data_IF_741522065343
#
_entry.id   IF_741522065343
#
_cell.length_a   1.000
_cell.length_b   1.000
_cell.length_c   1.000
_cell.angle_alpha   90.00
_cell.angle_beta   90.00
_cell.angle_gamma   90.00
#
_symmetry.space_group_name_H-M   'P 1'
#
loop_
_entity.id
_entity.type
_entity.pdbx_description
1 polymer ?
#
# COMPACT_ATOMS: atom_id res chain seq x y z
N UNK A 1 -49.19 -19.81 16.34
CA UNK A 1 -48.06 -18.44 16.12
C UNK A 1 -48.75 -17.38 15.99
N UNK A 2 -48.78 -16.29 16.87
CA UNK A 2 -49.64 -15.33 16.10
C UNK A 2 -48.31 -14.40 15.14
N UNK A 3 -49.19 -13.60 13.77
CA UNK A 3 -48.56 -12.77 12.83
C UNK A 3 -47.69 -13.45 11.63
N UNK A 4 -47.40 -14.20 11.86
CA UNK A 4 -46.75 -14.97 10.73
C UNK A 4 -47.38 -15.64 9.82
N UNK A 5 -48.32 -15.64 8.98
CA UNK A 5 -49.12 -16.13 7.92
C UNK A 5 -47.99 -16.43 6.95
N UNK A 6 -48.44 -17.53 6.45
CA UNK A 6 -47.30 -18.51 5.49
C UNK A 6 -45.95 -18.43 5.95
N UNK A 7 -45.79 -18.22 6.91
CA UNK A 7 -44.12 -18.32 7.32
C UNK A 7 -43.70 -19.14 8.22
N UNK A 8 -42.38 -19.50 8.40
CA UNK A 8 -41.74 -20.88 8.89
C UNK A 8 -42.03 -20.77 10.35
N UNK A 9 -43.04 -21.41 11.08
CA UNK A 9 -43.45 -21.41 12.51
C UNK A 9 -42.36 -22.22 13.20
N UNK A 10 -41.99 -23.80 13.04
CA UNK A 10 -41.69 -24.38 13.37
C UNK A 10 -40.36 -25.39 12.42
N UNK A 11 -38.95 -25.69 12.99
CA UNK A 11 -38.13 -27.18 12.23
C UNK A 11 -37.79 -27.58 12.84
N UNK A 12 -38.24 -29.17 13.08
CA UNK A 12 -37.89 -30.39 13.75
C UNK A 12 -36.98 -30.79 13.24
N UNK A 13 -35.74 -31.55 13.68
CA UNK A 13 -34.89 -32.60 13.75
C UNK A 13 -34.44 -33.61 14.48
N UNK A 14 -33.49 -34.68 14.28
CA UNK A 14 -33.34 -35.95 14.67
C UNK A 14 -32.65 -35.81 16.26
N UNK A 15 -32.95 -36.22 17.22
CA UNK A 15 -32.02 -35.86 18.88
C UNK A 15 -32.94 -35.24 19.46
N UNK A 16 -34.13 -34.48 19.48
CA UNK A 16 -35.20 -33.33 20.04
C UNK A 16 -34.45 -31.99 19.28
N UNK A 17 -33.94 -31.84 18.34
CA UNK A 17 -33.85 -30.51 17.71
C UNK A 17 -34.97 -30.37 17.51
N UNK A 18 -35.65 -29.14 17.88
CA UNK A 18 -36.31 -28.04 17.85
C UNK A 18 -36.11 -26.70 17.55
N UNK A 19 -36.30 -25.87 17.13
CA UNK A 19 -36.14 -24.52 15.88
C UNK A 19 -37.87 -23.69 15.73
N UNK A 20 -37.96 -22.28 16.78
CA UNK A 20 -39.39 -21.93 17.00
C UNK A 20 -39.40 -20.72 16.35
N UNK A 21 -39.96 -20.53 16.05
CA UNK A 21 -39.90 -18.84 15.33
C UNK A 21 -41.41 -18.13 15.92
N UNK A 22 -41.69 -17.21 16.43
CA UNK A 22 -42.58 -15.86 16.76
C UNK A 22 -42.48 -14.63 15.70
N UNK A 23 -42.94 -14.14 15.37
CA UNK A 23 -43.74 -12.97 14.94
C UNK A 23 -44.27 -11.61 15.94
N UNK A 24 -43.87 -10.40 15.72
CA UNK A 24 -44.41 -9.47 15.66
C UNK A 24 -45.57 -8.92 14.97
N UNK A 25 -46.86 -7.94 15.05
CA UNK A 25 -47.57 -7.48 14.19
C UNK A 25 -47.42 -7.16 12.69
N UNK A 26 -46.30 -7.07 12.56
CA UNK A 26 -45.64 -6.60 11.25
C UNK A 26 -45.36 -7.83 10.42
N UNK A 27 -45.25 -9.07 10.72
CA UNK A 27 -44.95 -10.17 10.49
C UNK A 27 -43.52 -10.90 10.44
N UNK A 28 -42.74 -9.89 11.03
CA UNK A 28 -41.19 -10.05 11.48
C UNK A 28 -40.46 -10.90 12.77
N UNK A 29 -39.54 -11.40 12.60
CA UNK A 29 -39.01 -12.84 13.80
C UNK A 29 -39.10 -11.72 14.73
N UNK A 30 -39.74 -12.00 16.04
CA UNK A 30 -39.82 -11.31 17.54
C UNK A 30 -39.06 -12.57 18.12
N UNK A 31 -39.02 -13.57 17.99
CA UNK A 31 -38.68 -14.87 18.75
C UNK A 31 -38.31 -15.82 18.36
N UNK A 32 -36.91 -16.48 18.53
CA UNK A 32 -36.41 -17.72 17.74
C UNK A 32 -36.13 -18.35 19.19
N UNK A 33 -36.43 -19.53 19.79
CA UNK A 33 -36.47 -20.71 20.53
C UNK A 33 -35.78 -22.26 20.26
N UNK A 34 -34.62 -22.38 20.17
CA UNK A 34 -33.67 -23.08 20.12
C UNK A 34 -34.02 -24.36 20.92
N UNK A 35 -34.58 -25.28 20.88
CA UNK A 35 -34.22 -26.71 21.70
C UNK A 35 -33.55 -27.37 21.26
N UNK A 36 -32.19 -27.74 22.26
CA UNK A 36 -31.37 -29.00 22.04
C UNK A 36 -31.01 -29.95 22.69
N UNK A 37 -30.81 -30.85 23.33
CA UNK A 37 -29.70 -32.05 23.92
C UNK A 37 -30.73 -31.22 25.63
N UNK A 38 -32.45 -31.58 25.64
CA UNK A 38 -33.00 -30.67 26.39
C UNK A 38 -32.85 -29.59 27.39
N UNK A 39 -31.78 -28.52 26.45
CA UNK A 39 -31.72 -27.28 26.72
C UNK A 39 -32.24 -26.46 25.97
N UNK A 40 -32.74 -24.89 26.25
CA UNK A 40 -33.23 -24.40 25.49
C UNK A 40 -32.99 -22.77 25.26
N UNK A 41 -32.37 -22.20 24.48
CA UNK A 41 -31.70 -21.23 23.98
C UNK A 41 -32.85 -20.28 23.16
N UNK A 42 -33.40 -18.96 23.88
CA UNK A 42 -33.98 -18.14 23.24
C UNK A 42 -33.33 -16.63 22.94
N UNK A 43 -33.84 -16.41 21.83
CA UNK A 43 -33.24 -15.29 21.04
C UNK A 43 -34.45 -14.56 20.55
N UNK A 44 -34.60 -12.96 20.88
CA UNK A 44 -35.78 -11.75 20.80
C UNK A 44 -35.05 -11.01 20.19
N UNK A 45 -35.93 -10.42 19.57
CA UNK A 45 -35.42 -9.35 18.23
C UNK A 45 -36.49 -7.77 19.02
N UNK A 46 -35.62 -6.70 18.23
CA UNK A 46 -36.60 -5.81 18.46
C UNK A 46 -36.56 -4.60 17.33
N UNK A 47 -37.02 -4.16 16.73
CA UNK A 47 -36.77 -3.24 15.69
C UNK A 47 -37.22 -1.86 15.71
N UNK A 48 -36.66 -0.97 15.24
CA UNK A 48 -36.33 0.44 14.95
C UNK A 48 -37.97 0.94 14.08
N UNK A 49 -38.24 2.25 14.11
CA UNK A 49 -39.42 2.56 13.33
C UNK A 49 -39.09 2.21 11.65
N UNK A 50 -38.63 2.10 10.81
CA UNK A 50 -38.10 1.33 9.85
C UNK A 50 -38.28 0.37 9.70
N UNK A 51 -38.45 -0.53 11.02
CA UNK A 51 -38.25 -2.23 10.81
C UNK A 51 -37.12 -2.55 10.41
N UNK A 52 -35.84 -2.41 10.76
CA UNK A 52 -34.74 -2.74 10.79
C UNK A 52 -34.42 -3.39 12.39
N UNK A 53 -33.62 -4.09 12.53
CA UNK A 53 -32.94 -5.22 13.81
C UNK A 53 -32.45 -4.21 14.29
N UNK A 54 -32.88 -3.50 15.98
CA UNK A 54 -32.29 -2.58 16.52
C UNK A 54 -31.44 -3.36 17.48
N UNK A 55 -32.50 -4.17 18.53
CA UNK A 55 -31.62 -5.27 19.96
C UNK A 55 -31.55 -6.29 19.65
N UNK A 56 -30.91 -7.27 19.51
CA UNK A 56 -30.96 -8.91 19.88
C UNK A 56 -30.38 -9.15 21.11
N UNK A 57 -31.95 -9.35 21.90
CA UNK A 57 -31.28 -10.08 22.69
C UNK A 57 -31.02 -11.50 22.96
N UNK A 58 -29.99 -12.29 23.05
CA UNK A 58 -29.36 -13.83 23.15
C UNK A 58 -29.79 -14.17 24.63
N UNK A 59 -29.31 -15.79 24.11
CA UNK A 59 -29.19 -16.61 25.74
C UNK A 59 -28.86 -15.76 26.77
N UNK A 60 -29.25 -15.94 27.89
CA UNK A 60 -28.79 -14.97 29.30
C UNK A 60 -29.00 -13.73 29.28
N UNK A 61 -30.27 -13.36 28.32
CA UNK A 61 -30.22 -11.70 28.30
C UNK A 61 -28.95 -10.99 27.80
N UNK A 62 -27.82 -11.67 26.95
CA UNK A 62 -26.72 -10.84 26.45
C UNK A 62 -27.08 -9.63 25.13
N UNK A 63 -27.36 -8.96 25.14
CA UNK A 63 -27.83 -7.66 24.33
C UNK A 63 -26.70 -7.56 23.16
N UNK A 64 -26.98 -7.13 22.22
CA UNK A 64 -26.05 -6.77 20.41
C UNK A 64 -27.35 -5.89 20.00
N UNK A 65 -26.73 -4.73 19.68
CA UNK A 65 -27.54 -3.42 19.59
C UNK A 65 -26.55 -2.87 17.97
N UNK A 66 -27.73 -3.32 16.99
CA UNK A 66 -27.27 -2.25 16.08
C UNK A 66 -27.74 -1.08 15.78
N UNK A 67 -26.79 -0.38 15.53
CA UNK A 67 -26.95 1.62 15.27
C UNK A 67 -26.91 2.29 13.85
N UNK A 68 -27.57 2.72 13.55
CA UNK A 68 -27.77 3.13 12.21
C UNK A 68 -27.43 4.57 11.96
N UNK A 69 -27.48 4.93 10.90
CA UNK A 69 -27.39 6.58 10.40
C UNK A 69 -28.52 6.90 10.37
N UNK A 70 -29.32 8.17 9.86
CA UNK A 70 -30.31 8.57 9.57
C UNK A 70 -30.53 8.65 8.02
N UNK A 71 -29.58 7.54 7.24
CA UNK A 71 -30.01 7.17 5.62
C UNK A 71 -30.24 5.41 5.69
N UNK A 72 -30.42 5.39 7.15
CA UNK A 72 -30.41 3.52 6.97
C UNK A 72 -29.65 2.85 7.00
N UNK A 73 -28.29 3.03 6.57
CA UNK A 73 -27.31 2.63 6.59
C UNK A 73 -26.75 1.94 8.41
N UNK A 74 -26.17 0.87 8.44
CA UNK A 74 -25.59 0.35 9.46
C UNK A 74 -24.03 1.12 10.14
N UNK A 75 -24.06 1.07 10.93
CA UNK A 75 -23.01 2.19 11.75
C UNK A 75 -22.21 1.22 12.75
N UNK A 76 -22.86 0.74 13.86
CA UNK A 76 -22.08 -0.14 14.86
C UNK A 76 -22.97 -1.10 15.17
N UNK A 77 -22.16 -2.31 15.44
CA UNK A 77 -22.75 -3.45 16.24
C UNK A 77 -22.05 -3.12 17.48
N UNK A 78 -23.04 -2.95 18.90
CA UNK A 78 -22.47 -3.27 20.12
C UNK A 78 -22.87 -3.99 21.22
N UNK A 79 -22.28 -3.93 22.45
CA UNK A 79 -23.53 -4.52 23.68
C UNK A 79 -22.95 -3.75 24.62
N UNK A 80 -23.59 -3.89 25.46
CA UNK A 80 -23.75 -3.10 27.27
C UNK A 80 -21.86 -3.49 27.84
N UNK A 81 -21.68 -3.00 28.11
CA UNK A 81 -20.05 -3.12 28.84
C UNK A 81 -20.18 -3.91 30.17
N UNK A 82 -21.35 -3.83 30.54
CA UNK A 82 -21.40 -4.37 31.98
C UNK A 82 -22.00 -5.46 31.50
N UNK A 83 -21.98 -6.00 30.74
CA UNK A 83 -21.90 -7.81 30.10
C UNK A 83 -20.79 -8.47 29.53
N UNK A 84 -19.91 -7.80 29.33
CA UNK A 84 -18.88 -8.14 28.92
C UNK A 84 -17.67 -8.09 29.59
N UNK A 85 -17.03 -9.07 30.68
CA UNK A 85 -15.91 -8.80 31.79
C UNK A 85 -14.69 -9.23 30.88
N UNK A 86 -14.62 -9.86 29.75
CA UNK A 86 -13.13 -10.41 29.66
C UNK A 86 -12.65 -9.63 28.21
N UNK A 87 -12.98 -8.45 27.67
CA UNK A 87 -12.62 -7.50 27.05
C UNK A 87 -11.76 -6.79 27.17
N UNK A 88 -10.03 -7.11 26.20
CA UNK A 88 -8.87 -6.45 26.66
C UNK A 88 -8.91 -4.86 26.11
N UNK A 89 -9.26 -4.03 27.42
CA UNK A 89 -9.57 -2.57 27.32
C UNK A 89 -7.62 -2.06 27.28
N UNK A 90 -7.22 -2.49 27.33
CA UNK A 90 -5.58 -1.82 27.43
C UNK A 90 -5.18 -2.36 26.13
N UNK A 91 -5.30 -3.55 25.29
CA UNK A 91 -5.10 -3.76 24.19
C UNK A 91 -5.58 -2.60 23.07
N UNK A 92 -6.86 -1.92 23.21
CA UNK A 92 -7.32 -1.12 22.62
C UNK A 92 -6.76 0.44 22.76
N UNK A 93 -6.44 0.45 23.96
CA UNK A 93 -5.65 1.83 24.21
C UNK A 93 -4.33 1.63 23.44
N UNK A 94 -3.38 0.46 23.57
CA UNK A 94 -2.30 0.54 23.13
C UNK A 94 -2.68 0.77 21.42
N UNK A 95 -3.45 0.76 21.48
CA UNK A 95 -3.49 0.37 19.45
C UNK A 95 -4.14 1.81 19.16
N UNK A 96 -4.89 2.87 20.16
CA UNK A 96 -4.36 4.36 19.92
C UNK A 96 -3.70 4.90 20.11
N UNK A 97 -2.24 4.54 21.07
CA UNK A 97 -1.23 5.39 21.37
C UNK A 97 -0.20 5.02 20.42
N UNK A 98 -0.29 3.72 19.51
CA UNK A 98 0.61 2.50 18.56
C UNK A 98 -0.01 3.75 17.37
N UNK A 99 -1.19 3.90 17.22
CA UNK A 99 -2.06 4.80 16.07
C UNK A 99 -1.56 6.35 16.01
N UNK A 100 -1.06 6.98 17.43
CA UNK A 100 -1.04 8.68 17.40
C UNK A 100 0.81 8.84 17.56
N UNK A 101 1.79 7.54 17.90
CA UNK A 101 2.80 7.73 17.78
C UNK A 101 3.11 7.04 16.45
N UNK A 102 2.52 5.84 15.40
CA UNK A 102 3.07 5.84 14.09
C UNK A 102 2.76 7.45 13.12
N UNK A 103 2.45 8.55 13.26
CA UNK A 103 1.17 9.58 13.12
C UNK A 103 2.60 10.39 12.83
N UNK A 104 3.40 10.60 13.76
CA UNK A 104 4.56 11.45 14.12
C UNK A 104 5.91 10.28 13.59
N UNK A 105 5.57 9.75 13.58
CA UNK A 105 7.24 8.39 13.02
C UNK A 105 6.98 8.55 11.55
N UNK A 106 5.64 9.05 10.93
CA UNK A 106 5.25 9.03 9.19
C UNK A 106 5.60 9.80 8.58
N UNK A 107 4.95 11.34 9.55
CA UNK A 107 5.18 12.43 9.37
C UNK A 107 6.49 12.53 9.44
N UNK A 108 7.77 12.61 10.70
CA UNK A 108 9.46 12.54 10.46
C UNK A 108 10.01 11.65 9.25
N UNK A 109 8.87 10.73 8.86
CA UNK A 109 10.10 10.42 7.54
C UNK A 109 9.67 10.77 6.10
N UNK A 110 8.04 11.64 6.19
CA UNK A 110 8.17 12.42 4.80
C UNK A 110 8.19 13.72 5.16
N UNK A 111 9.03 14.12 6.13
CA UNK A 111 9.69 15.50 6.61
C UNK A 111 11.39 15.14 6.26
N UNK A 112 12.02 14.06 6.38
CA UNK A 112 13.27 13.74 6.11
C UNK A 112 13.67 13.58 4.17
N UNK A 113 12.53 12.80 4.20
CA UNK A 113 12.55 12.93 2.34
C UNK A 113 12.35 14.09 1.70
N UNK A 114 11.24 15.07 2.21
CA UNK A 114 11.57 16.20 1.34
C UNK A 114 12.74 17.20 1.62
N UNK A 115 13.55 17.05 2.90
CA UNK A 115 14.79 17.40 2.94
C UNK A 115 15.67 17.05 2.26
N UNK A 116 15.77 15.45 1.28
CA UNK A 116 16.75 14.41 0.81
C UNK A 116 16.05 14.89 -0.28
N UNK A 117 14.84 15.18 -1.27
CA UNK A 117 14.45 15.82 -2.51
C UNK A 117 15.21 17.18 -2.96
N UNK A 118 14.86 17.56 -1.89
CA UNK A 118 15.65 19.12 -1.61
C UNK A 118 16.66 19.45 -2.04
N UNK A 119 17.66 18.68 -0.99
CA UNK A 119 19.17 18.48 -1.65
C UNK A 119 19.44 17.78 -2.94
N UNK A 120 18.84 17.00 -3.42
CA UNK A 120 19.32 16.49 -4.81
C UNK A 120 18.94 17.32 -5.66
N UNK A 121 18.00 18.51 -6.36
CA UNK A 121 17.45 19.09 -6.67
C UNK A 121 18.63 20.36 -6.61
N UNK A 122 18.77 20.66 -5.44
CA UNK A 122 20.06 21.44 -5.98
C UNK A 122 21.65 20.82 -5.82
N UNK A 123 21.56 20.16 -6.11
CA UNK A 123 23.23 19.18 -6.70
C UNK A 123 22.67 19.13 -8.49
N UNK A 124 21.41 18.60 -8.61
CA UNK A 124 20.98 18.57 -10.59
C UNK A 124 21.27 20.13 -10.42
N UNK A 125 20.62 21.20 -10.32
CA UNK A 125 21.11 22.78 -10.88
C UNK A 125 22.35 22.92 -10.37
N UNK A 126 23.33 22.78 -9.74
CA UNK A 126 24.56 22.55 -9.74
C UNK A 126 25.21 21.91 -10.30
N UNK A 127 24.96 21.04 -10.76
CA UNK A 127 25.61 20.38 -11.73
C UNK A 127 25.73 20.70 -13.37
N UNK A 128 24.31 21.16 -13.57
CA UNK A 128 24.02 21.60 -14.83
C UNK A 128 24.19 23.01 -15.19
N UNK A 129 24.26 24.00 -14.11
CA UNK A 129 25.35 25.02 -14.22
C UNK A 129 26.61 25.35 -14.61
N UNK A 130 27.45 23.96 -14.29
CA UNK A 130 28.64 23.40 -14.04
C UNK A 130 28.87 22.89 -15.77
N UNK A 131 28.35 22.63 -16.07
CA UNK A 131 27.63 21.73 -17.69
C UNK A 131 27.84 22.91 -18.68
N UNK A 132 26.59 24.04 -18.42
CA UNK A 132 26.21 25.18 -18.87
C UNK A 132 28.02 26.13 -19.05
N UNK A 133 28.47 26.51 -17.79
CA UNK A 133 29.23 27.44 -17.91
C UNK A 133 30.73 26.54 -18.63
N UNK A 134 31.13 25.29 -18.80
CA UNK A 134 32.11 24.50 -19.57
C UNK A 134 32.04 24.77 -20.81
N UNK A 135 30.31 24.51 -20.95
CA UNK A 135 29.76 24.53 -23.00
C UNK A 135 30.39 26.04 -23.29
N UNK A 136 29.63 26.81 -22.36
CA UNK A 136 29.89 28.90 -22.67
C UNK A 136 31.89 28.90 -22.90
N UNK A 137 32.63 28.29 -21.76
CA UNK A 137 33.80 27.89 -21.47
C UNK A 137 34.24 28.00 -23.30
N UNK A 138 34.15 26.50 -23.24
CA UNK A 138 34.59 25.33 -23.98
C UNK A 138 34.50 26.18 -25.82
N UNK A 139 33.26 27.08 -26.07
CA UNK A 139 32.72 27.68 -26.65
C UNK A 139 33.64 28.67 -27.25
N UNK A 140 33.91 29.53 -26.19
CA UNK A 140 34.73 30.74 -25.88
C UNK A 140 35.87 30.28 -26.47
N UNK A 141 36.81 29.28 -25.61
CA UNK A 141 38.05 28.87 -26.52
C UNK A 141 38.18 28.86 -27.45
N UNK A 142 37.26 27.59 -28.15
CA UNK A 142 37.02 27.72 -29.43
C UNK A 142 37.29 28.52 -30.46
N UNK A 143 36.31 29.96 -30.46
CA UNK A 143 36.84 31.00 -30.82
C UNK A 143 37.90 31.45 -30.60
N UNK A 144 38.52 31.21 -29.46
CA UNK A 144 39.95 32.24 -29.29
C UNK A 144 41.35 31.22 -29.94
N UNK A 145 41.04 29.53 -29.94
CA UNK A 145 42.01 28.47 -30.77
C UNK A 145 41.39 28.71 -31.92
N UNK A 146 40.64 29.16 -32.57
CA UNK A 146 40.04 29.70 -34.17
C UNK A 146 40.71 31.06 -34.48
N UNK A 147 40.70 31.95 -33.10
CA UNK A 147 41.06 33.33 -33.63
C UNK A 147 43.13 33.12 -33.60
N UNK A 148 43.43 32.04 -32.55
CA UNK A 148 44.63 31.86 -32.24
C UNK A 148 45.28 31.05 -33.56
N UNK A 149 44.72 30.42 -34.26
CA UNK A 149 45.21 29.43 -35.57
C UNK A 149 45.05 30.38 -36.45
N UNK A 150 44.84 32.16 -36.35
CA UNK A 150 44.49 32.92 -37.55
C UNK A 150 45.84 33.80 -37.18
N UNK A 151 47.07 33.34 -36.03
CA UNK A 151 47.27 34.89 -35.48
C UNK A 151 48.72 33.83 -35.09
N UNK A 152 48.59 32.31 -35.85
CA UNK A 152 50.63 31.64 -34.91
C UNK A 152 51.11 32.39 -35.60
N UNK A 153 51.16 33.48 -35.24
CA UNK A 153 53.27 34.43 -35.21
C UNK A 153 53.23 35.57 -34.31
N UNK A 154 53.45 34.90 -32.77
CA UNK A 154 54.41 35.56 -31.96
C UNK A 154 53.94 34.94 -30.83
N UNK A 155 54.91 33.55 -29.83
CA UNK A 155 54.67 33.05 -28.95
C UNK A 155 55.39 33.05 -27.97
N UNK A 156 55.62 33.95 -26.85
CA UNK A 156 56.34 34.21 -25.85
C UNK A 156 55.66 34.88 -24.44
N UNK A 157 54.57 35.36 -24.92
CA UNK A 157 54.33 36.36 -24.10
C UNK A 157 52.86 35.51 -23.10
N UNK A 158 52.83 34.23 -23.36
CA UNK A 158 51.18 33.15 -22.62
C UNK A 158 52.18 32.60 -21.50
N UNK A 159 53.34 32.22 -21.62
CA UNK A 159 53.90 31.04 -20.93
C UNK A 159 53.80 32.19 -19.14
N UNK A 160 54.27 33.32 -18.88
CA UNK A 160 54.38 34.37 -17.74
C UNK A 160 52.57 34.42 -17.05
N UNK A 161 51.61 34.42 -17.85
CA UNK A 161 50.11 34.61 -17.24
C UNK A 161 49.84 33.23 -16.53
N UNK A 162 50.46 32.21 -17.31
CA UNK A 162 49.45 30.29 -16.67
C UNK A 162 50.60 29.87 -14.79
N UNK A 163 51.82 30.83 -14.92
CA UNK A 163 52.69 30.63 -13.65
C UNK A 163 51.57 31.76 -12.65
N UNK A 164 51.24 32.49 -13.27
CA UNK A 164 50.23 33.53 -11.82
C UNK A 164 48.91 33.01 -11.37
N UNK A 165 48.55 31.80 -12.51
CA UNK A 165 47.36 31.59 -11.90
C UNK A 165 47.39 30.26 -10.96
N UNK A 166 48.38 29.75 -11.12
CA UNK A 166 48.51 28.13 -10.50
C UNK A 166 49.47 29.41 -9.14
N UNK A 167 49.84 30.34 -8.73
CA UNK A 167 49.96 30.80 -6.94
C UNK A 167 48.56 30.98 -6.36
N UNK A 168 47.63 31.72 -7.58
CA UNK A 168 46.68 32.42 -7.09
C UNK A 168 45.60 30.91 -6.12
N UNK A 169 45.61 29.60 -6.46
CA UNK A 169 44.75 28.48 -6.16
C UNK A 169 45.82 28.10 -4.77
N UNK A 170 46.95 28.35 -5.12
CA UNK A 170 47.48 27.37 -4.00
C UNK A 170 47.09 28.42 -2.46
N UNK A 171 47.27 29.77 -2.77
CA UNK A 171 46.87 30.82 -1.73
C UNK A 171 45.59 30.57 -1.30
N UNK A 172 44.13 30.45 -1.93
CA UNK A 172 43.19 29.93 -1.54
C UNK A 172 42.84 28.61 -0.82
N UNK A 173 43.93 27.68 -0.77
CA UNK A 173 43.78 26.63 0.04
C UNK A 173 44.12 26.99 1.78
N UNK A 174 45.16 28.25 1.96
CA UNK A 174 45.72 28.33 3.33
C UNK A 174 45.40 29.25 3.98
N UNK A 175 44.10 30.14 3.57
CA UNK A 175 42.94 30.75 4.80
C UNK A 175 41.61 30.29 4.94
N UNK A 176 41.50 30.23 6.68
CA UNK A 176 40.33 30.73 7.42
C UNK A 176 38.90 29.33 7.09
N UNK A 177 38.87 28.55 6.12
CA UNK A 177 37.82 27.25 6.39
C UNK A 177 37.84 26.27 7.01
N UNK A 178 38.95 26.32 7.27
CA UNK A 178 39.21 24.29 8.30
C UNK A 178 39.09 24.97 9.53
N UNK A 179 38.89 26.30 9.84
CA UNK A 179 39.29 26.67 11.42
C UNK A 179 37.78 27.27 11.54
N UNK A 180 36.66 27.28 10.71
CA UNK A 180 35.20 28.32 10.85
C UNK A 180 34.28 27.06 11.22
N UNK A 181 35.09 25.43 10.62
CA UNK A 181 33.83 24.69 10.86
C UNK A 181 34.48 23.63 11.90
N UNK A 182 35.13 23.56 13.11
CA UNK A 182 35.74 23.34 14.51
C UNK A 182 35.08 24.27 15.08
N UNK A 183 34.97 25.41 14.93
CA UNK A 183 33.57 26.05 15.80
C UNK A 183 32.30 25.76 15.94
N UNK A 184 31.86 25.21 14.94
CA UNK A 184 30.43 24.63 14.58
C UNK A 184 30.22 23.29 15.14
N UNK A 185 30.95 22.38 15.70
CA UNK A 185 30.83 21.73 16.35
C UNK A 185 29.94 20.24 15.45
N UNK A 186 30.44 20.18 14.33
CA UNK A 186 30.43 19.27 13.72
C UNK A 186 30.98 17.69 14.03
N UNK A 187 30.33 16.47 14.11
CA UNK A 187 31.31 15.10 14.61
C UNK A 187 32.11 15.00 13.26
N UNK A 188 33.14 14.08 13.51
CA UNK A 188 34.24 14.26 12.83
C UNK A 188 34.12 13.51 11.79
N UNK A 189 32.78 12.27 11.84
CA UNK A 189 32.80 10.98 10.48
C UNK A 189 32.22 11.22 9.63
N UNK A 190 31.14 12.95 9.55
CA UNK A 190 30.66 13.13 8.51
C UNK A 190 31.35 14.34 7.89
N UNK A 191 32.09 15.17 8.82
CA UNK A 191 33.65 15.51 8.21
C UNK A 191 34.16 15.26 7.21
N UNK A 192 34.90 14.03 7.97
CA UNK A 192 35.94 12.82 7.16
C UNK A 192 35.24 12.38 5.84
N UNK A 193 34.02 12.36 5.52
CA UNK A 193 33.73 11.43 4.53
C UNK A 193 32.83 12.38 3.81
N UNK A 194 32.61 14.12 4.03
CA UNK A 194 32.86 14.69 3.19
C UNK A 194 33.92 15.72 2.64
N UNK A 195 34.90 15.09 3.62
CA UNK A 195 36.17 15.39 2.92
C UNK A 195 36.78 14.79 2.10
N UNK A 196 36.86 13.38 2.01
CA UNK A 196 36.90 12.85 1.49
C UNK A 196 36.17 12.77 -0.34
N UNK A 197 35.55 13.31 -0.26
CA UNK A 197 34.74 12.95 -1.64
C UNK A 197 34.87 14.15 -2.03
N UNK A 198 35.07 15.26 -1.52
CA UNK A 198 35.80 16.48 -2.10
C UNK A 198 37.60 16.66 -2.42
N UNK A 199 37.79 15.98 -1.48
CA UNK A 199 39.43 15.45 -1.94
C UNK A 199 39.31 14.70 -3.35
N UNK A 200 38.64 13.73 -3.27
CA UNK A 200 38.02 12.85 -5.02
C UNK A 200 37.95 13.59 -5.81
N UNK A 201 36.86 14.15 -5.66
CA UNK A 201 36.78 15.50 -6.89
C UNK A 201 37.65 16.69 -7.44
N UNK A 202 37.94 17.40 -6.15
CA UNK A 202 39.64 17.94 -6.44
C UNK A 202 40.63 17.11 -7.33
N UNK A 203 40.07 15.97 -6.59
CA UNK A 203 41.77 15.02 -7.54
C UNK A 203 41.73 14.66 -9.13
N UNK A 204 40.41 14.17 -9.46
CA UNK A 204 39.62 14.31 -10.49
C UNK A 204 39.84 15.40 -11.28
N UNK A 205 39.68 16.44 -10.96
CA UNK A 205 39.66 17.94 -11.71
C UNK A 205 40.80 18.11 -11.69
N UNK A 206 41.90 18.02 -10.87
CA UNK A 206 43.58 17.98 -11.24
C UNK A 206 43.57 17.53 -12.40
N UNK A 207 43.49 16.14 -11.91
CA UNK A 207 44.06 15.25 -12.98
C UNK A 207 43.33 15.70 -14.55
N UNK A 208 42.44 15.92 -14.70
CA UNK A 208 41.20 16.43 -15.76
C UNK A 208 42.08 17.80 -16.22
N UNK A 209 42.03 18.35 -15.60
CA UNK A 209 42.93 19.97 -16.09
C UNK A 209 43.90 19.79 -16.60
N UNK A 210 45.19 18.92 -15.78
CA UNK A 210 46.31 18.21 -16.29
C UNK A 210 46.39 17.65 -17.55
N UNK A 211 45.49 16.72 -17.90
CA UNK A 211 45.29 15.84 -19.02
C UNK A 211 45.14 16.98 -20.55
N UNK A 212 43.96 17.69 -19.96
CA UNK A 212 43.59 18.87 -20.44
C UNK A 212 44.38 19.57 -21.14
N UNK A 213 45.41 20.02 -20.65
CA UNK A 213 46.47 21.11 -20.48
C UNK A 213 47.22 20.53 -21.67
N UNK A 214 47.53 19.58 -21.49
CA UNK A 214 48.52 18.44 -22.69
C UNK A 214 48.10 18.18 -23.77
N UNK A 215 46.54 18.28 -24.24
CA UNK A 215 46.02 18.05 -25.48
C UNK A 215 46.18 19.26 -26.02
N UNK A 216 46.05 18.94 -27.29
CA UNK A 216 46.67 19.90 -28.51
C UNK A 216 44.91 19.75 -29.60
N UNK A 217 44.49 20.53 -30.30
CA UNK A 217 43.36 20.40 -31.33
C UNK A 217 42.72 19.46 -30.78
N UNK A 218 41.81 18.88 -32.08
CA UNK A 218 40.61 18.07 -31.71
C UNK A 218 40.93 17.13 -30.55
N UNK A 219 41.80 16.80 -29.94
CA UNK A 219 41.85 15.89 -28.85
C UNK A 219 42.03 16.14 -27.39
N UNK A 220 42.21 17.76 -27.31
CA UNK A 220 41.06 18.44 -26.45
C UNK A 220 39.77 19.13 -26.52
N UNK A 221 39.24 18.86 -27.54
CA UNK A 221 37.58 19.04 -28.05
C UNK A 221 36.85 17.86 -27.66
N UNK A 222 37.55 16.37 -27.82
CA UNK A 222 37.27 14.94 -27.45
C UNK A 222 36.84 15.18 -26.05
N UNK A 223 38.11 15.46 -25.32
CA UNK A 223 38.14 15.68 -23.93
C UNK A 223 37.28 16.80 -23.05
N UNK A 224 37.12 17.77 -23.58
CA UNK A 224 35.86 18.72 -22.92
C UNK A 224 34.48 18.04 -22.82
N UNK A 225 34.00 17.53 -24.13
CA UNK A 225 33.03 17.08 -24.21
C UNK A 225 32.66 15.71 -23.40
N UNK A 226 33.63 14.86 -23.32
CA UNK A 226 33.26 13.32 -22.31
C UNK A 226 33.75 14.44 -20.63
N UNK A 227 33.81 15.37 -20.42
CA UNK A 227 33.82 15.85 -18.96
C UNK A 227 32.29 16.27 -19.00
N UNK A 228 31.56 17.26 -20.21
CA UNK A 228 30.86 17.25 -19.94
C UNK A 228 29.64 15.83 -19.98
N UNK A 229 29.39 15.26 -20.87
CA UNK A 229 29.01 14.38 -20.76
C UNK A 229 29.10 13.34 -19.31
N UNK A 230 30.32 13.27 -18.93
CA UNK A 230 30.23 12.81 -17.05
C UNK A 230 29.74 13.73 -16.44
N UNK A 231 29.41 15.04 -16.27
CA UNK A 231 28.49 16.03 -15.50
C UNK A 231 27.00 15.91 -15.77
N UNK A 232 26.53 15.62 -16.83
CA UNK A 232 25.53 15.18 -17.35
C UNK A 232 24.62 14.12 -16.85
N UNK A 233 25.72 12.74 -17.17
CA UNK A 233 25.10 11.78 -16.40
C UNK A 233 24.99 12.00 -14.93
N UNK A 234 25.73 12.46 -14.18
CA UNK A 234 25.84 12.36 -12.79
C UNK A 234 24.34 13.45 -12.26
N UNK A 235 24.16 14.51 -13.11
CA UNK A 235 22.97 15.09 -12.79
C UNK A 235 21.55 14.32 -13.49
N UNK A 236 21.64 13.60 -14.40
CA UNK A 236 20.82 12.54 -14.85
C UNK A 236 20.53 11.43 -13.55
N UNK A 237 21.48 11.31 -12.87
CA UNK A 237 21.50 9.77 -11.75
C UNK A 237 20.99 10.34 -10.49
N UNK A 238 21.11 11.59 -10.32
CA UNK A 238 20.57 12.96 -9.26
C UNK A 238 18.95 12.90 -9.29
N UNK A 239 18.66 13.51 -10.73
CA UNK A 239 17.14 13.34 -11.02
C UNK A 239 16.64 12.24 -10.68
N UNK A 240 17.46 10.47 -11.09
CA UNK A 240 16.44 9.41 -10.97
C UNK A 240 16.31 9.89 -9.23
N UNK A 241 17.42 9.27 -8.78
CA UNK A 241 17.37 9.30 -7.24
C UNK A 241 16.28 10.63 -6.62
N UNK A 242 16.62 11.27 -7.37
CA UNK A 242 15.35 12.98 -7.18
C UNK A 242 14.06 12.17 -7.07
N UNK A 243 14.00 11.21 -8.18
CA UNK A 243 12.28 11.04 -8.48
C UNK A 243 11.91 9.56 -7.71
N UNK A 244 12.90 8.49 -7.68
CA UNK A 244 12.65 7.73 -6.44
C UNK A 244 12.09 8.27 -5.32
N UNK A 245 13.17 9.21 -4.83
CA UNK A 245 12.51 9.72 -3.55
C UNK A 245 11.58 10.47 -3.45
N UNK A 246 10.89 11.16 -4.29
CA UNK A 246 10.06 11.63 -4.68
C UNK A 246 8.66 10.60 -4.69
N UNK A 247 8.70 9.25 -5.17
CA UNK A 247 7.35 8.41 -5.09
C UNK A 247 7.55 8.58 -3.60
N UNK A 248 8.84 7.68 -3.09
CA UNK A 248 9.28 7.50 -1.95
C UNK A 248 8.20 8.08 -0.46
N UNK A 249 8.68 9.83 -1.08
CA UNK A 249 7.87 10.31 -0.14
C UNK A 249 6.52 10.92 -0.15
N UNK A 250 5.99 10.69 -1.76
CA UNK A 250 4.45 10.51 -2.06
C UNK A 250 3.75 9.36 -0.76
N UNK A 251 4.89 8.12 -1.30
CA UNK A 251 4.12 6.92 -0.42
C UNK A 251 4.23 7.22 1.17
N UNK A 252 5.32 7.90 1.61
CA UNK A 252 5.35 8.37 2.63
C UNK A 252 4.30 9.21 3.05
N UNK A 253 4.18 10.46 2.61
CA UNK A 253 3.10 11.71 2.59
C UNK A 253 1.92 10.95 2.76
N UNK A 254 1.62 9.91 1.71
CA UNK A 254 0.27 9.36 1.69
C UNK A 254 -0.12 8.61 3.02
N UNK A 255 0.80 7.70 3.41
CA UNK A 255 0.76 7.26 5.27
C UNK A 255 0.56 8.19 6.01
N UNK A 256 1.60 9.28 5.69
CA UNK A 256 1.03 10.53 7.02
C UNK A 256 0.12 11.14 6.65
N UNK A 257 -0.66 11.81 5.12
CA UNK A 257 -1.64 11.69 5.16
C UNK A 257 -2.85 11.47 5.55
N UNK A 258 -2.81 9.48 5.53
CA UNK A 258 -3.84 8.59 6.08
C UNK A 258 -3.47 8.37 7.56
N UNK A 259 -2.36 8.85 7.94
CA UNK A 259 -2.26 9.02 9.86
C UNK A 259 -2.44 10.16 10.09
N UNK A 260 -2.51 11.22 9.68
CA UNK A 260 -2.59 12.50 10.02
C UNK A 260 -4.86 13.05 9.81
N UNK A 261 -5.33 11.77 8.67
CA UNK A 261 -6.70 12.07 8.49
C UNK A 261 -7.01 10.80 9.85
N UNK A 262 -6.13 10.35 10.58
CA UNK A 262 -6.37 9.10 10.72
C UNK A 262 -7.63 8.72 11.49
N UNK A 263 -8.04 7.94 10.32
CA UNK A 263 -9.73 7.67 10.18
C UNK A 263 -10.01 7.09 12.08
N UNK A 264 -9.12 6.06 11.76
CA UNK A 264 -8.77 5.43 13.32
C UNK A 264 -8.49 6.17 14.34
N UNK A 265 -7.84 6.91 14.31
CA UNK A 265 -7.80 7.42 15.67
C UNK A 265 -9.14 8.14 16.57
N UNK A 266 -10.20 8.97 15.78
CA UNK A 266 -11.28 9.16 16.11
C UNK A 266 -11.95 8.26 16.26
N UNK A 267 -12.38 7.21 15.64
CA UNK A 267 -12.64 5.80 15.83
C UNK A 267 -12.65 4.81 16.61
N UNK A 268 -11.43 4.91 17.25
CA UNK A 268 -10.88 4.24 18.92
C UNK A 268 -10.93 5.19 19.69
N UNK A 269 -10.72 6.27 19.60
CA UNK A 269 -11.33 7.28 21.07
C UNK A 269 -12.23 7.46 20.89
N UNK A 270 -13.45 7.52 20.09
CA UNK A 270 -15.12 7.54 20.46
C UNK A 270 -14.96 6.21 21.09
N UNK A 271 -14.69 5.00 20.33
CA UNK A 271 -14.70 3.50 21.28
C UNK A 271 -14.09 3.22 22.99
N UNK A 272 -13.23 4.24 22.77
CA UNK A 272 -12.98 3.93 24.46
C UNK A 272 -13.29 4.93 25.15
N UNK A 273 -13.92 6.32 24.55
CA UNK A 273 -14.72 7.45 25.40
C UNK A 273 -16.23 7.05 25.51
N UNK A 274 -16.62 5.53 24.73
CA UNK A 274 -17.91 5.13 25.03
C UNK A 274 -18.05 4.39 26.37
N UNK A 275 -18.24 5.13 27.41
CA UNK A 275 -18.53 4.09 29.23
C UNK A 275 -19.81 3.05 29.29
N UNK A 276 -20.28 2.89 27.98
CA UNK A 276 -21.39 2.09 28.63
C UNK A 276 -21.21 0.70 27.66
N UNK A 277 -20.51 1.09 26.44
CA UNK A 277 -20.72 -0.16 25.08
C UNK A 277 -19.69 -0.65 24.58
N UNK A 278 -19.44 -1.75 24.52
CA UNK A 278 -18.69 -2.34 23.67
C UNK A 278 -18.64 -2.38 22.25
N UNK A 279 -17.90 -1.66 21.47
CA UNK A 279 -17.53 -1.69 19.71
C UNK A 279 -17.54 -3.88 19.60
N UNK A 280 -18.50 -4.49 18.39
CA UNK A 280 -17.88 -5.56 17.91
C UNK A 280 -17.92 -5.27 16.78
N UNK A 281 -18.13 -4.02 15.76
CA UNK A 281 -17.85 -3.47 14.49
C UNK A 281 -18.15 -2.09 14.43
N UNK A 282 -17.81 -1.47 14.01
CA UNK A 282 -17.61 -0.18 13.88
C UNK A 282 -17.36 0.72 12.31
N UNK A 283 -18.45 1.41 11.85
CA UNK A 283 -18.39 1.67 10.49
C UNK A 283 -17.68 3.40 10.52
N UNK A 284 -16.26 3.21 9.62
CA UNK A 284 -15.43 4.37 9.67
C UNK A 284 -16.06 5.79 8.74
N UNK A 285 -16.56 4.85 7.51
CA UNK A 285 -16.58 5.55 6.55
C UNK A 285 -17.45 4.81 5.05
N UNK A 286 -18.01 5.32 4.32
CA UNK A 286 -18.46 5.18 3.24
C UNK A 286 -18.12 6.13 1.81
N UNK A 287 -18.13 5.91 0.77
CA UNK A 287 -18.37 6.29 -0.49
C UNK A 287 -19.49 7.12 -1.13
N UNK A 288 -19.64 7.87 -2.27
CA UNK A 288 -21.27 8.26 -2.31
C UNK A 288 -22.33 7.86 -2.77
N UNK A 289 -21.39 6.75 -3.28
CA UNK A 289 -22.49 5.29 -3.80
C UNK A 289 -23.24 4.66 -1.80
N UNK A 290 -22.67 4.63 -1.14
CA UNK A 290 -22.65 3.99 -0.20
C UNK A 290 -22.29 3.17 0.19
N UNK A 291 -21.19 2.58 -0.32
CA UNK A 291 -20.26 1.14 -0.11
C UNK A 291 -19.33 1.54 1.16
N UNK A 292 -18.62 0.27 2.02
CA UNK A 292 -18.12 0.92 3.04
C UNK A 292 -17.07 0.53 2.37
N UNK A 293 -16.24 1.94 2.67
CA UNK A 293 -14.67 2.47 2.36
C UNK A 293 -14.01 1.85 3.47
N UNK A 294 -14.04 2.14 4.94
CA UNK A 294 -13.50 1.34 5.90
C UNK A 294 -14.06 1.28 6.95
N UNK A 295 -14.13 0.12 8.08
CA UNK A 295 -14.09 0.15 9.16
C UNK A 295 -13.26 -0.85 10.47
N UNK A 296 -13.98 -0.98 11.51
CA UNK A 296 -13.02 -1.31 12.93
C UNK A 296 -13.79 -2.68 13.43
N UNK A 297 -13.47 -4.04 13.74
CA UNK A 297 -14.41 -4.69 14.41
C UNK A 297 -13.41 -5.13 15.72
N UNK A 298 -14.41 -5.74 16.65
CA UNK A 298 -14.23 -5.81 18.13
C UNK A 298 -12.68 -5.83 18.62
N UNK A 299 -12.16 -6.96 18.02
CA UNK A 299 -10.44 -7.08 18.66
C UNK A 299 -9.56 -5.85 17.65
N UNK A 300 -10.32 -4.94 17.53
CA UNK A 300 -9.83 -3.29 16.95
C UNK A 300 -8.84 -3.55 15.80
N UNK A 301 -9.31 -4.35 14.44
CA UNK A 301 -8.78 -4.59 13.34
C UNK A 301 -9.32 -3.34 12.60
N UNK A 302 -8.17 -2.56 12.00
CA UNK A 302 -9.32 -1.63 10.90
C UNK A 302 -9.15 -2.33 9.47
N UNK A 303 -10.25 -2.23 8.78
CA UNK A 303 -9.74 -2.40 7.78
C UNK A 303 -10.48 -0.91 6.49
N UNK A 304 -9.68 -0.86 5.56
CA UNK A 304 -9.92 0.16 4.18
C UNK A 304 -10.63 -0.43 3.24
N UNK A 305 -11.05 0.01 2.47
CA UNK A 305 -11.33 -0.65 0.91
C UNK A 305 -11.57 0.72 -0.15
N UNK A 306 -10.98 0.57 -1.35
CA UNK A 306 -10.81 1.15 -2.23
C UNK A 306 -11.48 0.86 -3.15
N UNK A 307 -12.37 1.75 -3.98
CA UNK A 307 -12.98 1.63 -5.09
C UNK A 307 -12.52 2.43 -6.21
N UNK A 308 -12.43 1.49 -7.38
CA UNK A 308 -13.02 2.47 -8.64
C UNK A 308 -14.01 3.88 -8.65
N UNK A 309 -13.41 5.04 -9.14
CA UNK A 309 -14.37 6.33 -8.87
C UNK A 309 -15.50 5.56 -10.32
N UNK A 310 -14.69 5.26 -11.33
CA UNK A 310 -15.20 4.62 -12.98
C UNK A 310 -16.51 3.76 -12.78
N UNK A 311 -15.59 2.59 -12.44
CA UNK A 311 -16.33 1.86 -12.56
C UNK A 311 -16.62 1.09 -11.35
N UNK A 312 -16.55 1.53 -10.12
CA UNK A 312 -17.15 0.97 -8.80
C UNK A 312 -16.36 -0.57 -8.47
N UNK A 313 -15.42 -1.04 -9.68
CA UNK A 313 -14.68 -1.74 -8.69
C UNK A 313 -13.67 -1.79 -7.81
N UNK A 314 -13.44 -2.99 -6.73
CA UNK A 314 -12.92 -2.81 -5.51
C UNK A 314 -11.40 -3.07 -6.07
N UNK A 315 -10.49 -2.05 -6.01
CA UNK A 315 -9.31 -2.12 -6.09
C UNK A 315 -8.39 -2.55 -5.04
N UNK A 316 -8.60 -1.91 -3.70
CA UNK A 316 -7.45 -2.45 -2.45
C UNK A 316 -8.58 -2.98 -1.28
N UNK A 317 -7.79 -3.92 -0.75
CA UNK A 317 -8.30 -4.38 1.25
C UNK A 317 -7.51 -4.28 1.53
N UNK A 318 -7.25 -3.40 1.99
CA UNK A 318 -5.94 -3.05 3.40
C UNK A 318 -6.63 -3.19 5.06
N UNK A 319 -6.15 -4.10 5.89
CA UNK A 319 -6.36 -4.69 7.25
C UNK A 319 -5.07 -4.50 7.90
N UNK A 320 -5.34 -3.21 9.23
CA UNK A 320 -4.07 -3.42 10.22
C UNK A 320 -4.31 -2.89 11.35
N UNK A 321 -3.92 -3.09 12.50
CA UNK A 321 -4.34 -2.86 13.68
C UNK A 321 -3.91 -1.40 14.11
N UNK A 322 -2.48 -1.11 13.40
CA UNK A 322 -2.06 0.31 13.38
C UNK A 322 -1.94 1.13 12.01
N UNK A 323 -1.25 1.72 11.48
CA UNK A 323 -1.11 2.68 10.02
C UNK A 323 0.26 1.83 9.28
N UNK A 324 1.21 1.34 9.97
CA UNK A 324 2.11 0.57 9.32
C UNK A 324 2.41 -0.71 8.84
N UNK A 325 1.73 -1.46 10.00
CA UNK A 325 2.13 -3.21 9.78
C UNK A 325 0.70 -3.53 8.93
N UNK A 326 0.67 -3.69 8.16
CA UNK A 326 -0.30 -4.34 7.23
C UNK A 326 -0.96 -5.64 7.37
N UNK A 327 -1.98 -6.48 7.88
CA UNK A 327 -2.16 -7.94 7.93
C UNK A 327 -2.82 -8.27 6.75
N UNK A 328 -3.28 -7.67 6.31
CA UNK A 328 -4.01 -7.66 4.55
C UNK A 328 -4.16 -6.62 3.41
N UNK A 329 -3.12 -6.77 2.89
CA UNK A 329 -2.80 -6.15 1.76
C UNK A 329 -3.33 -6.71 0.39
N UNK A 330 -4.79 -6.33 -0.32
CA UNK A 330 -5.08 -7.52 -1.40
C UNK A 330 -5.45 -5.86 -2.41
N UNK A 331 -4.78 -6.44 -3.79
CA UNK A 331 -5.47 -5.49 -5.09
C UNK A 331 -5.78 -6.21 -6.08
N UNK A 332 -6.94 -6.21 -6.62
CA UNK A 332 -7.57 -6.44 -7.83
C UNK A 332 -7.27 -5.78 -8.69
N UNK A 333 -7.46 -6.68 -10.03
CA UNK A 333 -7.99 -6.26 -11.30
C UNK A 333 -8.82 -7.03 -11.93
N UNK A 334 -9.66 -6.74 -13.62
CA UNK A 334 -11.06 -7.21 -13.79
C UNK A 334 -10.69 -7.15 -15.25
N UNK A 335 -11.23 -7.32 -16.20
CA UNK A 335 -11.44 -7.71 -17.40
C UNK A 335 -12.93 -6.52 -17.56
N UNK A 336 -12.79 -6.55 -19.19
CA UNK A 336 -14.26 -5.42 -19.39
C UNK A 336 -15.75 -6.47 -19.20
N UNK A 337 -15.66 -7.76 -18.72
CA UNK A 337 -16.77 -8.15 -18.31
C UNK A 337 -16.92 -8.09 -16.30
N UNK A 338 -16.48 -7.49 -16.10
CA UNK A 338 -16.20 -7.42 -14.29
C UNK A 338 -15.87 -8.54 -13.48
N UNK A 339 -15.11 -9.29 -14.39
CA UNK A 339 -14.29 -10.55 -13.96
C UNK A 339 -13.30 -10.27 -13.33
N UNK A 340 -13.36 -10.72 -12.23
CA UNK A 340 -11.48 -10.71 -11.35
C UNK A 340 -10.23 -11.38 -11.87
N UNK A 341 -9.78 -10.62 -12.84
CA UNK A 341 -8.23 -11.28 -13.52
C UNK A 341 -7.48 -11.23 -13.10
N UNK A 342 -6.93 -10.88 -11.91
CA UNK A 342 -5.72 -11.16 -10.67
C UNK A 342 -6.43 -10.68 -9.75
N UNK A 343 -5.62 -11.16 -8.32
CA UNK A 343 -5.59 -10.83 -7.48
C UNK A 343 -4.38 -10.76 -6.38
N UNK A 344 -3.71 -10.06 -6.40
CA UNK A 344 -2.65 -9.83 -5.33
C UNK A 344 -2.55 -9.23 -4.03
N UNK A 345 -1.36 -10.39 -3.47
CA UNK A 345 -1.08 -10.19 -1.72
C UNK A 345 -0.07 -9.40 -1.72
N UNK A 346 0.01 -8.51 -1.69
CA UNK A 346 1.62 -7.31 -1.46
C UNK A 346 2.07 -7.62 0.11
N UNK A 347 1.42 -8.20 0.87
CA UNK A 347 2.20 -8.74 2.14
C UNK A 347 2.82 -10.43 1.90
N UNK A 348 2.35 -11.30 1.14
CA UNK A 348 3.06 -12.21 0.78
C UNK A 348 3.50 -12.52 -0.19
N UNK A 349 3.45 -11.42 -0.96
CA UNK A 349 4.03 -11.40 -2.10
C UNK A 349 3.82 -12.52 -3.34
N UNK A 350 2.22 -13.13 -3.33
CA UNK A 350 1.56 -13.74 -4.09
C UNK A 350 0.73 -13.34 -4.76
N UNK A 351 0.81 -13.33 -5.89
CA UNK A 351 -0.35 -13.21 -7.04
C UNK A 351 -1.22 -14.48 -7.51
N UNK A 352 -2.13 -13.97 -7.58
CA UNK A 352 -3.74 -14.87 -8.38
C UNK A 352 -3.88 -14.63 -9.62
N UNK A 353 -3.65 -15.38 -10.48
CA UNK A 353 -4.45 -15.10 -11.92
C UNK A 353 -5.99 -15.88 -11.93
N UNK A 354 -6.69 -15.43 -12.50
CA UNK A 354 -7.92 -15.68 -13.32
C UNK A 354 -8.17 -15.67 -14.22
N UNK A 355 -8.72 -17.05 -15.20
CA UNK A 355 -8.73 -16.54 -16.86
C UNK A 355 -10.82 -17.30 -16.92
N UNK A 356 -11.43 -16.83 -17.84
CA UNK A 356 -12.70 -17.26 -17.84
C UNK A 356 -13.17 -18.18 -19.54
N UNK A 357 -13.79 -18.60 -19.58
CA UNK A 357 -14.65 -18.99 -21.00
C UNK A 357 -15.37 -17.66 -21.43
N UNK A 358 -15.65 -17.84 -22.46
CA UNK A 358 -16.75 -16.63 -23.26
C UNK A 358 -18.18 -16.68 -22.51
N UNK A 359 -18.50 -17.51 -21.31
CA UNK A 359 -20.06 -17.01 -20.58
C UNK A 359 -19.55 -17.03 -18.86
N UNK A 360 -18.25 -16.22 -18.82
CA UNK A 360 -17.26 -16.01 -17.74
C UNK A 360 -17.83 -16.97 -16.74
N UNK A 361 -17.05 -18.17 -16.68
CA UNK A 361 -17.04 -19.44 -15.94
C UNK A 361 -15.48 -19.64 -15.97
N UNK A 362 -15.28 -19.78 -14.77
CA UNK A 362 -13.48 -19.50 -14.26
C UNK A 362 -13.28 -20.95 -15.07
N UNK A 363 -12.27 -21.01 -16.09
CA UNK A 363 -11.78 -22.31 -16.74
C UNK A 363 -10.09 -22.52 -15.87
N UNK A 364 -9.25 -21.36 -15.47
CA UNK A 364 -8.18 -21.50 -14.49
C UNK A 364 -8.09 -20.52 -13.22
N UNK A 365 -7.39 -21.17 -12.42
CA UNK A 365 -6.68 -20.34 -11.23
C UNK A 365 -5.65 -20.44 -10.83
N UNK A 366 -4.41 -19.48 -11.28
CA UNK A 366 -3.05 -20.16 -10.68
C UNK A 366 -2.43 -19.24 -9.70
N UNK A 367 -1.97 -19.32 -8.61
CA UNK A 367 -1.21 -18.43 -7.56
C UNK A 367 0.56 -18.85 -8.07
N UNK A 368 0.87 -17.65 -7.96
CA UNK A 368 2.38 -17.65 -8.37
C UNK A 368 3.16 -16.34 -6.98
N UNK A 369 4.49 -16.93 -6.98
CA UNK A 369 5.23 -15.81 -6.17
C UNK A 369 6.25 -16.93 -5.25
N UNK A 370 6.14 -16.28 -4.33
CA UNK A 370 7.85 -16.88 -3.34
C UNK A 370 7.19 -17.43 -2.13
N UNK A 371 7.52 -18.13 -1.56
CA UNK A 371 7.19 -18.76 -0.23
C UNK A 371 8.68 -18.79 0.31
N UNK A 372 9.21 -18.33 1.65
CA UNK A 372 10.54 -18.24 2.14
C UNK A 372 11.88 -18.50 0.66
N UNK A 373 11.33 -17.72 0.34
CA UNK A 373 12.76 -17.54 -1.55
C UNK A 373 12.60 -18.39 -2.69
N UNK A 374 11.59 -19.71 -2.11
CA UNK A 374 11.19 -20.68 -2.95
C UNK A 374 10.22 -20.21 -4.23
N UNK A 375 10.59 -20.27 -5.14
CA UNK A 375 9.37 -19.94 -6.04
C UNK A 375 8.20 -20.76 -6.18
N UNK A 376 7.28 -20.59 -5.83
CA UNK A 376 6.01 -21.34 -5.81
C UNK A 376 4.86 -20.95 -6.87
N UNK A 377 4.88 -22.05 -7.40
CA UNK A 377 3.71 -21.91 -8.48
C UNK A 377 2.51 -23.45 -8.32
N UNK A 378 1.11 -23.03 -8.07
CA UNK A 378 0.10 -23.70 -8.27
C UNK A 378 -1.10 -23.49 -9.15
N UNK A 379 -1.22 -24.34 -9.80
CA UNK A 379 -2.36 -24.18 -11.07
C UNK A 379 -3.46 -24.72 -10.59
N UNK A 380 -4.95 -24.60 -10.96
CA UNK A 380 -5.97 -25.36 -10.58
C UNK A 380 -7.03 -25.30 -11.99
N UNK A 381 -7.06 -26.07 -13.11
CA UNK A 381 -7.96 -26.04 -14.10
C UNK A 381 -9.40 -26.34 -14.14
N UNK A 382 -9.82 -26.07 -14.81
CA UNK A 382 -11.84 -26.28 -14.38
C UNK A 382 -12.44 -26.67 -15.78
N UNK A 383 -13.19 -27.60 -16.05
CA UNK A 383 -13.82 -27.81 -17.08
C UNK A 383 -15.42 -28.00 -17.15
N UNK A 384 -16.66 -27.72 -17.75
CA UNK A 384 -17.49 -27.27 -17.94
C UNK A 384 -18.15 -28.01 -18.96
N UNK A 385 -19.46 -28.88 -18.89
CA UNK A 385 -20.42 -29.34 -20.01
C UNK A 385 -21.50 -27.68 -20.43
N UNK A 386 -21.88 -28.25 -21.48
CA UNK A 386 -22.31 -26.95 -22.07
C UNK A 386 -23.93 -26.47 -20.75
N UNK A 387 -24.07 -27.07 -19.96
CA UNK A 387 -25.50 -26.76 -19.14
C UNK A 387 -24.64 -26.13 -17.90
N UNK A 388 -23.19 -25.59 -17.97
CA UNK A 388 -22.21 -25.28 -16.99
C UNK A 388 -22.22 -26.28 -15.75
N UNK A 389 -22.64 -27.49 -15.96
CA UNK A 389 -21.77 -28.62 -14.80
C UNK A 389 -20.19 -28.91 -14.81
N UNK A 390 -19.32 -28.83 -13.69
CA UNK A 390 -18.05 -28.56 -13.71
C UNK A 390 -18.02 -30.42 -13.85
N UNK A 391 -17.21 -30.67 -14.79
CA UNK A 391 -16.59 -32.18 -15.04
C UNK A 391 -15.71 -32.87 -15.03
N UNK A 392 -14.51 -31.72 -14.77
CA UNK A 392 -13.20 -31.61 -14.03
C UNK A 392 -12.63 -30.59 -13.12
N UNK A 393 -12.27 -30.83 -12.30
CA UNK A 393 -10.96 -29.95 -11.40
C UNK A 393 -9.74 -31.06 -11.10
N UNK A 394 -9.01 -30.10 -11.65
CA UNK A 394 -7.59 -30.87 -11.60
C UNK A 394 -7.11 -31.22 -10.14
N UNK A 395 -7.62 -30.75 -9.43
CA UNK A 395 -6.96 -31.13 -7.88
C UNK A 395 -7.62 -31.54 -7.35
N UNK A 396 -9.10 -32.03 -8.18
CA UNK A 396 -10.22 -32.91 -7.27
C UNK A 396 -10.42 -34.43 -8.19
N UNK A 397 -10.59 -33.85 -9.17
CA UNK A 397 -10.75 -34.89 -10.49
C UNK A 397 -12.14 -34.89 -11.04
N UNK A 398 -12.28 -36.42 -11.77
CA UNK A 398 -13.70 -36.18 -12.59
C UNK A 398 -15.28 -35.84 -11.94
N UNK A 399 -15.79 -35.20 -12.45
CA UNK A 399 -17.22 -35.12 -11.67
C UNK A 399 -18.40 -35.38 -12.87
N UNK A 400 -19.12 -36.56 -12.34
CA UNK A 400 -20.40 -37.14 -12.92
C UNK A 400 -21.84 -37.05 -12.04
N UNK A 401 -23.09 -36.89 -13.26
CA UNK A 401 -24.11 -35.96 -13.11
C UNK A 401 -24.87 -37.10 -13.24
N UNK A 402 -26.20 -37.01 -12.74
CA UNK A 402 -27.41 -37.84 -13.66
C UNK A 402 -27.71 -37.41 -14.60
N UNK A 403 -28.69 -37.85 -15.79
CA UNK A 403 -28.68 -37.28 -17.33
C UNK A 403 -29.87 -35.87 -16.92
N UNK A 404 -29.85 -35.19 -17.42
CA UNK A 404 -30.28 -33.66 -17.25
C UNK A 404 -31.54 -34.01 -17.55
N UNK A 405 -32.62 -35.08 -17.66
CA UNK A 405 -33.91 -35.23 -17.50
C UNK A 405 -34.33 -35.78 -16.20
N UNK A 406 -33.14 -35.99 -15.55
CA UNK A 406 -33.15 -36.81 -14.24
C UNK A 406 -33.28 -35.72 -12.92
N UNK A 407 -33.72 -36.64 -11.66
CA UNK A 407 -33.71 -35.87 -10.41
C UNK A 407 -32.40 -35.15 -9.79
N UNK A 408 -32.62 -33.99 -9.63
CA UNK A 408 -31.09 -33.59 -9.42
C UNK A 408 -29.98 -33.17 -10.36
N UNK A 409 -30.22 -32.65 -11.56
CA UNK A 409 -29.01 -33.27 -12.88
C UNK A 409 -27.97 -32.14 -12.23
N UNK A 410 -27.96 -31.42 -11.90
CA UNK A 410 -26.57 -30.55 -11.25
C UNK A 410 -26.36 -31.11 -9.87
N UNK A 411 -26.61 -32.41 -9.00
CA UNK A 411 -26.13 -32.62 -8.31
C UNK A 411 -25.37 -33.40 -9.02
N UNK A 412 -23.97 -33.49 -8.46
CA UNK A 412 -22.93 -34.49 -8.28
C UNK A 412 -22.99 -36.09 -7.79
N UNK A 413 -23.26 -37.03 -8.42
CA UNK A 413 -23.67 -38.21 -7.98
C UNK A 413 -22.03 -39.33 -8.11
N UNK A 414 -20.91 -38.56 -8.26
CA UNK A 414 -19.33 -39.10 -7.97
C UNK A 414 -18.84 -38.40 -8.29
N UNK A 415 -17.47 -38.42 -7.69
CA UNK A 415 -15.74 -37.93 -8.20
C UNK A 415 -15.14 -39.34 -8.18
N UNK A 416 -14.55 -38.85 -8.82
CA UNK A 416 -13.49 -39.94 -9.17
C UNK A 416 -12.05 -39.44 -10.16
N UNK A 417 -11.10 -39.99 -9.65
CA UNK A 417 -9.70 -39.70 -9.72
C UNK A 417 -8.79 -38.78 -9.16
N UNK A 418 -9.54 -38.56 -7.66
CA UNK A 418 -9.18 -37.94 -6.57
C UNK A 418 -7.34 -38.11 -6.35
N UNK A 419 -7.38 -36.49 -6.64
CA UNK A 419 -5.75 -36.48 -6.39
C UNK A 419 -5.21 -36.29 -4.93
N UNK A 420 -5.34 -37.61 -3.83
CA UNK A 420 -4.60 -37.48 -2.70
C UNK A 420 -2.96 -36.72 -2.58
N UNK A 421 -3.19 -35.27 -2.77
CA UNK A 421 -2.14 -34.44 -1.89
C UNK A 421 -1.58 -35.67 -0.97
N UNK A 422 -0.33 -36.06 -1.03
CA UNK A 422 0.80 -36.18 -0.31
C UNK A 422 1.83 -35.40 0.12
#
# INVERSE_FOLDING_TARGET
KSNGIGKLSVVKGPNGYKKELSYDALGRVKSTTLTTNGETLTTTNTYDSYSRLSVQTRPQKFKVENVYNQYGYLMAKRAPKAQISDYDWEYLSKLLEQSTANSQKATEQANKLEIKISKYNAYSEYYKKLSTKLIEESNSLNKDAQALRDNANLLDEIINKLEQKSTYFVNLYRNDRAKAYKDLGFNSLIVNKITTLYLDIAYKQYLQAYYYSRAQGEERKILANQIINEYDNHAEILIEHADQATQEATHWKQVADNTRKSRNKNHYKAMLNDTDNIYFYRVKSRDAAGRLTGHIVGNGLSTEQEYSPASGHLYTIKSNFNSTDEVRNLEYEYDLMDNVTQRQNHISGLSEGFTYDALDRLTQSSTTGKIDDVDYSYKVDYQYDINGNIINKSDVGDYSYNAASGVRPHTPNSITGIKTNT
#
